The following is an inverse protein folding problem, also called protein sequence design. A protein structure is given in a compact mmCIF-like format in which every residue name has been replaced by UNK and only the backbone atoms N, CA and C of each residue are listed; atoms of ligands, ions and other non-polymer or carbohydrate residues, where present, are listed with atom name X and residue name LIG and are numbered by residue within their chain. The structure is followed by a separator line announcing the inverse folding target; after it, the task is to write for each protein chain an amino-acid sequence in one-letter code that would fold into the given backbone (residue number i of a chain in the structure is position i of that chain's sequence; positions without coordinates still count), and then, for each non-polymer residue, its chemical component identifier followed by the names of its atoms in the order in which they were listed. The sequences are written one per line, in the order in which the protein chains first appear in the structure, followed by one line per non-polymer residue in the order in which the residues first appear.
data_IF_902497260597
#
_entry.id   IF_902497260597
#
_cell.length_a   1.000
_cell.length_b   1.000
_cell.length_c   1.000
_cell.angle_alpha   90.00
_cell.angle_beta   90.00
_cell.angle_gamma   90.00
#
_symmetry.space_group_name_H-M   'P 1'
#
loop_
_entity.id
_entity.type
_entity.pdbx_description
1 polymer ?
#
# COMPACT_ATOMS: atom_id res chain seq x y z
N UNK A 1 40.57 -39.55 -8.55
CA UNK A 1 39.05 -39.69 -9.04
C UNK A 1 38.81 -38.32 -8.82
N UNK A 2 38.26 -37.72 -10.59
CA UNK A 2 37.72 -36.27 -10.09
C UNK A 2 36.33 -36.38 -9.26
N UNK A 3 36.03 -35.76 -8.85
CA UNK A 3 34.72 -35.12 -8.39
C UNK A 3 34.46 -33.49 -8.03
N UNK A 4 34.37 -32.62 -9.15
CA UNK A 4 34.41 -31.46 -9.39
C UNK A 4 33.21 -31.28 -9.75
N UNK A 5 32.13 -30.31 -8.64
CA UNK A 5 31.08 -29.87 -8.95
C UNK A 5 30.34 -30.30 -7.94
N UNK A 6 29.50 -29.37 -6.54
CA UNK A 6 29.11 -28.10 -6.91
C UNK A 6 29.64 -27.13 -5.78
N UNK A 7 29.95 -25.63 -6.90
CA UNK A 7 29.43 -24.21 -5.98
C UNK A 7 28.00 -25.22 -5.84
N UNK A 8 27.41 -24.74 -4.44
CA UNK A 8 26.08 -24.35 -4.08
C UNK A 8 26.35 -23.12 -4.09
N UNK A 9 25.82 -22.63 -5.52
CA UNK A 9 24.81 -21.04 -5.61
C UNK A 9 23.75 -21.36 -4.94
N UNK A 10 23.95 -20.52 -3.90
CA UNK A 10 23.43 -20.12 -2.82
C UNK A 10 22.04 -19.01 -3.82
N UNK A 11 21.45 -18.97 -4.54
CA UNK A 11 20.86 -18.30 -5.44
C UNK A 11 19.86 -17.57 -4.07
N UNK A 12 20.36 -16.55 -3.05
CA UNK A 12 19.12 -15.79 -2.79
C UNK A 12 17.95 -14.96 -3.77
N UNK A 13 16.90 -15.96 -3.88
CA UNK A 13 15.72 -15.36 -4.54
C UNK A 13 15.82 -14.12 -3.59
N UNK A 14 16.05 -13.42 -4.10
CA UNK A 14 15.47 -11.56 -3.80
C UNK A 14 14.48 -11.30 -4.55
N UNK A 15 13.26 -12.18 -3.47
CA UNK A 15 11.91 -11.73 -3.73
C UNK A 15 11.59 -10.47 -3.68
N UNK A 16 11.42 -10.26 -5.12
CA UNK A 16 11.44 -8.35 -5.09
C UNK A 16 10.08 -8.11 -4.28
N UNK A 17 10.40 -7.22 -3.55
CA UNK A 17 9.58 -6.68 -2.76
C UNK A 17 8.36 -5.11 -3.44
N UNK A 18 8.57 -5.67 -4.72
CA UNK A 18 7.78 -4.46 -5.58
C UNK A 18 6.65 -4.98 -6.06
N UNK A 19 6.13 -4.06 -6.61
CA UNK A 19 4.74 -4.12 -6.89
C UNK A 19 4.42 -5.07 -8.64
N UNK A 20 3.61 -5.56 -9.01
CA UNK A 20 3.29 -6.17 -10.48
C UNK A 20 3.55 -4.68 -11.34
N UNK A 21 3.79 -5.23 -12.76
CA UNK A 21 3.21 -3.81 -13.70
C UNK A 21 2.01 -3.97 -13.49
N UNK A 22 1.00 -4.65 -13.89
CA UNK A 22 -0.13 -4.29 -13.77
C UNK A 22 -1.15 -3.68 -12.57
N UNK A 23 -0.81 -3.25 -11.09
CA UNK A 23 -0.20 -2.69 -9.70
C UNK A 23 0.00 -1.64 -10.31
N UNK A 24 1.34 -1.27 -10.62
CA UNK A 24 2.16 -0.12 -10.99
C UNK A 24 0.95 0.74 -12.28
N UNK A 25 0.61 -0.09 -13.39
CA UNK A 25 0.02 0.98 -14.07
C UNK A 25 -1.03 1.45 -13.63
N UNK A 26 -1.98 0.49 -13.04
CA UNK A 26 -3.26 0.96 -12.37
C UNK A 26 -3.26 2.04 -11.43
N UNK A 27 -2.15 2.09 -10.46
CA UNK A 27 -2.02 3.06 -9.50
C UNK A 27 -1.36 4.35 -9.94
N UNK A 28 -0.87 4.03 -10.94
CA UNK A 28 -0.28 5.41 -11.91
C UNK A 28 -1.30 5.90 -12.70
N UNK A 29 -2.72 5.01 -13.08
CA UNK A 29 -3.79 5.59 -13.61
C UNK A 29 -4.85 6.82 -13.33
N UNK A 30 -4.73 6.03 -11.86
CA UNK A 30 -5.31 6.64 -10.63
C UNK A 30 -5.08 7.83 -9.96
N UNK A 31 -3.45 7.60 -9.52
CA UNK A 31 -2.46 8.26 -8.78
C UNK A 31 -1.89 9.74 -9.27
N UNK A 32 -2.01 10.05 -10.56
CA UNK A 32 -1.61 10.72 -11.61
C UNK A 32 -2.29 12.20 -11.55
N UNK A 33 -3.86 11.87 -11.71
CA UNK A 33 -4.76 13.06 -11.40
C UNK A 33 -4.94 13.37 -9.84
N UNK A 34 -5.17 12.64 -9.21
CA UNK A 34 -4.43 13.08 -7.59
C UNK A 34 -3.59 13.91 -7.36
N UNK A 35 -2.62 13.54 -7.91
CA UNK A 35 -0.84 14.47 -7.96
C UNK A 35 -1.33 15.84 -8.47
N UNK A 36 -1.73 15.95 -9.73
CA UNK A 36 -2.46 17.30 -10.49
C UNK A 36 -3.45 17.80 -9.60
N UNK A 37 -4.25 17.72 -9.36
CA UNK A 37 -4.76 17.89 -8.27
C UNK A 37 -4.79 18.65 -6.59
N UNK A 38 -3.45 17.49 -6.25
CA UNK A 38 -2.69 17.96 -4.68
C UNK A 38 -1.73 18.81 -4.86
N UNK A 39 -0.80 18.65 -5.72
CA UNK A 39 0.06 18.92 -6.14
C UNK A 39 1.44 18.35 -5.05
N UNK A 40 1.08 16.89 -5.06
CA UNK A 40 2.13 15.83 -4.49
C UNK A 40 2.71 15.42 -5.35
N UNK A 41 4.31 15.50 -4.73
CA UNK A 41 5.23 14.54 -6.56
C UNK A 41 5.21 13.18 -5.32
N UNK A 42 5.44 12.01 -6.81
CA UNK A 42 5.99 10.94 -6.54
C UNK A 42 6.89 10.91 -5.44
N UNK A 43 7.77 11.62 -4.79
CA UNK A 43 8.73 11.53 -3.73
C UNK A 43 7.76 11.60 -2.63
N UNK A 44 7.34 12.69 -2.29
CA UNK A 44 5.84 13.02 -1.26
C UNK A 44 5.58 11.59 -1.00
N UNK A 45 4.71 10.79 -1.76
CA UNK A 45 3.96 9.73 -1.62
C UNK A 45 5.19 8.37 -0.97
N UNK A 46 6.38 8.13 -1.73
CA UNK A 46 7.16 7.29 -1.09
C UNK A 46 7.67 7.36 0.21
N UNK A 47 8.10 8.75 0.46
CA UNK A 47 8.63 9.31 1.89
C UNK A 47 7.86 8.93 2.88
N UNK A 48 6.12 9.69 2.42
CA UNK A 48 4.99 9.53 3.41
C UNK A 48 4.51 7.86 3.44
N UNK A 49 4.78 7.34 2.84
CA UNK A 49 4.49 5.53 3.01
C UNK A 49 5.65 4.72 3.45
N UNK A 50 6.60 5.36 3.31
CA UNK A 50 7.61 4.29 4.50
C UNK A 50 8.02 5.28 5.63
N UNK A 51 6.99 6.24 6.21
CA UNK A 51 7.22 6.66 7.46
C UNK A 51 9.00 7.06 7.55
N UNK A 52 9.17 7.76 6.52
CA UNK A 52 10.30 8.76 6.40
C UNK A 52 10.39 10.19 6.72
N UNK A 53 8.81 10.79 6.45
CA UNK A 53 8.45 12.11 6.50
C UNK A 53 8.15 12.68 8.07
N UNK A 54 8.70 13.86 8.32
CA UNK A 54 8.41 14.53 9.72
C UNK A 54 6.86 15.29 9.48
N UNK A 55 6.05 14.54 9.47
CA UNK A 55 4.69 15.83 9.81
C UNK A 55 3.58 15.48 8.50
N UNK A 56 2.25 14.52 8.98
CA UNK A 56 1.08 15.63 8.50
C UNK A 56 0.89 15.80 7.35
N UNK A 57 1.21 15.50 6.52
CA UNK A 57 1.23 16.44 5.35
C UNK A 57 -0.27 16.29 4.68
N UNK A 58 -1.19 17.49 4.61
CA UNK A 58 -2.58 17.30 4.33
C UNK A 58 -2.68 17.06 2.97
N UNK A 59 -1.65 17.38 2.29
CA UNK A 59 -1.47 17.28 0.82
C UNK A 59 -1.40 15.87 0.43
N UNK A 60 -0.58 15.22 0.82
CA UNK A 60 -0.76 13.66 1.39
C UNK A 60 -1.74 12.87 1.45
N UNK A 61 -2.41 13.10 2.58
CA UNK A 61 -3.22 13.18 2.72
C UNK A 61 -4.57 12.98 1.96
N UNK A 62 -4.60 14.01 1.57
CA UNK A 62 -5.58 14.47 0.41
C UNK A 62 -6.07 13.78 -0.62
N UNK A 63 -4.40 13.47 -0.82
CA UNK A 63 -3.34 12.60 -2.37
C UNK A 63 -4.30 10.74 -1.68
N UNK A 64 -4.03 10.61 -1.03
CA UNK A 64 -4.38 8.90 -0.62
C UNK A 64 -5.99 9.17 -0.28
N UNK A 65 -6.45 10.04 -0.31
CA UNK A 65 -8.20 10.04 -0.02
C UNK A 65 -8.91 9.40 -1.35
N UNK A 66 -7.94 10.59 -2.21
CA UNK A 66 -8.64 10.77 -3.61
C UNK A 66 -8.31 9.32 -4.05
N UNK A 67 -7.17 8.82 -4.32
CA UNK A 67 -6.86 7.89 -5.13
C UNK A 67 -7.80 6.30 -4.05
N UNK A 68 -7.94 6.05 -3.17
CA UNK A 68 -8.65 5.92 -2.20
C UNK A 68 -10.52 5.56 -2.85
N UNK A 69 -10.83 7.14 -2.95
CA UNK A 69 -12.29 7.06 -3.54
C UNK A 69 -12.34 6.41 -4.93
N UNK A 70 -11.14 6.86 -6.12
CA UNK A 70 -10.94 6.45 -7.42
C UNK A 70 -11.16 4.83 -7.80
N UNK A 71 -11.08 4.05 -6.34
CA UNK A 71 -10.36 3.02 -6.66
C UNK A 71 -11.77 2.15 -6.05
N UNK A 72 -12.89 2.91 -5.51
CA UNK A 72 -14.12 2.34 -4.67
C UNK A 72 -13.28 1.94 -3.17
N UNK A 73 -12.48 2.13 -2.63
CA UNK A 73 -12.27 1.20 -1.30
C UNK A 73 -12.10 2.33 -0.14
N UNK A 74 -12.79 3.70 -0.32
CA UNK A 74 -13.07 4.34 0.38
C UNK A 74 -14.60 4.92 -0.07
N UNK A 75 -15.63 5.07 0.73
CA UNK A 75 -16.72 5.86 0.17
C UNK A 75 -16.81 7.28 0.60
N UNK A 76 -18.27 7.78 -0.07
CA UNK A 76 -18.49 9.30 0.26
C UNK A 76 -17.95 9.54 1.93
N UNK A 77 -18.48 9.21 2.92
CA UNK A 77 -18.69 9.49 3.92
C UNK A 77 -17.43 8.82 4.71
N UNK A 78 -16.10 8.40 4.17
CA UNK A 78 -14.95 7.79 5.16
C UNK A 78 -14.79 6.96 5.19
N UNK A 79 -16.30 5.72 4.84
CA UNK A 79 -15.88 4.10 5.28
C UNK A 79 -14.95 3.61 4.30
N UNK A 80 -13.90 3.19 5.03
CA UNK A 80 -13.34 1.96 4.19
C UNK A 80 -14.22 0.71 4.22
N UNK A 81 -14.01 -0.05 2.46
CA UNK A 81 -14.62 -1.27 2.44
C UNK A 81 -13.52 -2.39 3.02
N UNK A 82 -13.45 -2.31 4.34
CA UNK A 82 -13.08 -3.38 5.08
C UNK A 82 -12.71 -4.70 4.06
N UNK A 83 -14.04 -5.29 3.73
CA UNK A 83 -14.19 -6.41 3.00
C UNK A 83 -13.29 -6.89 1.40
N UNK A 84 -13.22 -5.81 1.16
CA UNK A 84 -12.33 -5.44 -0.36
C UNK A 84 -10.78 -5.30 0.04
N UNK A 85 -10.64 -4.50 1.15
CA UNK A 85 -9.41 -4.57 1.76
C UNK A 85 -9.20 -5.60 2.32
N UNK A 86 -9.48 -6.78 2.92
CA UNK A 86 -9.42 -7.80 3.16
C UNK A 86 -8.81 -8.60 2.14
N UNK A 87 -9.61 -8.33 1.18
CA UNK A 87 -9.06 -9.32 -0.37
C UNK A 87 -7.63 -8.84 -0.39
N UNK A 88 -7.53 -8.04 -1.18
CA UNK A 88 -6.29 -7.04 -1.24
C UNK A 88 -5.07 -7.29 -0.09
N UNK A 89 -5.51 -7.38 1.23
CA UNK A 89 -4.40 -7.96 2.06
C UNK A 89 -4.22 -9.41 1.90
N UNK A 90 -4.79 -10.54 1.54
CA UNK A 90 -4.24 -11.74 0.98
C UNK A 90 -4.04 -11.89 -0.34
N UNK A 91 -3.42 -11.02 -0.74
CA UNK A 91 -2.67 -11.36 -1.90
C UNK A 91 -1.16 -11.31 -1.33
N UNK A 92 -0.70 -10.53 -0.28
CA UNK A 92 0.31 -10.24 0.36
C UNK A 92 0.47 -10.85 1.68
N UNK A 93 -0.52 -11.20 2.43
CA UNK A 93 -0.12 -11.91 3.73
C UNK A 93 0.15 -13.29 4.08
N UNK A 94 0.73 -13.75 4.94
CA UNK A 94 0.88 -15.69 5.24
C UNK A 94 -0.31 -16.06 5.34
N UNK A 95 -1.34 -15.67 6.07
CA UNK A 95 -2.37 -16.23 5.93
C UNK A 95 -3.62 -15.68 5.83
N UNK A 96 -4.99 -16.34 5.79
CA UNK A 96 -6.12 -15.70 6.10
C UNK A 96 -6.37 -14.80 7.27
N UNK A 97 -5.98 -15.17 8.22
CA UNK A 97 -6.35 -15.46 10.00
C UNK A 97 -5.09 -13.65 10.03
N UNK A 98 -3.63 -13.37 9.52
CA UNK A 98 -3.23 -12.39 9.49
C UNK A 98 -3.36 -11.71 8.99
N UNK A 99 -4.28 -11.46 7.67
CA UNK A 99 -4.73 -10.88 6.92
C UNK A 99 -5.95 -9.70 7.93
N UNK A 100 -6.87 -10.99 8.12
CA UNK A 100 -7.76 -10.02 9.24
C UNK A 100 -7.56 -9.26 10.04
N UNK A 101 -6.73 -9.92 10.70
CA UNK A 101 -6.00 -9.21 12.38
C UNK A 101 -5.35 -7.91 11.85
N UNK A 102 -4.47 -7.74 10.48
CA UNK A 102 -4.20 -6.93 10.98
C UNK A 102 -5.15 -5.77 9.91
N UNK A 103 -6.07 -5.60 9.06
CA UNK A 103 -7.14 -4.85 8.52
C UNK A 103 -8.11 -4.47 9.93
N UNK A 104 -7.96 -5.38 10.51
CA UNK A 104 -8.87 -4.49 11.79
C UNK A 104 -8.04 -3.68 12.58
N UNK A 105 -6.70 -3.80 12.26
CA UNK A 105 -5.82 -3.35 12.74
C UNK A 105 -5.59 -1.71 12.63
N UNK A 106 -5.64 -1.97 11.20
CA UNK A 106 -5.04 -0.48 10.45
C UNK A 106 -6.44 0.12 10.07
N UNK A 107 -7.74 -0.98 10.26
CA UNK A 107 -8.70 0.41 8.83
C UNK A 107 -9.89 0.74 10.59
N UNK A 108 -9.17 1.28 10.93
CA UNK A 108 -9.82 2.45 12.12
C UNK A 108 -9.93 3.61 11.65
N UNK A 109 -11.18 4.16 11.76
CA UNK A 109 -11.73 5.23 11.53
C UNK A 109 -11.05 6.57 12.39
N UNK A 110 -10.90 7.45 11.82
CA UNK A 110 -10.65 8.68 12.35
C UNK A 110 -11.26 9.98 12.19
N UNK A 111 -10.88 11.13 12.69
CA UNK A 111 -11.50 12.51 13.07
C UNK A 111 -11.72 13.18 11.67
N UNK A 112 -11.26 12.90 10.27
CA UNK A 112 -11.38 13.06 9.12
C UNK A 112 -10.97 12.14 7.95
N UNK A 113 -11.95 12.12 7.09
CA UNK A 113 -11.72 10.98 5.71
C UNK A 113 -10.28 10.98 5.25
N UNK A 114 -9.54 11.79 5.51
CA UNK A 114 -7.96 11.86 5.05
C UNK A 114 -6.84 11.49 6.00
N UNK A 115 -7.29 11.63 7.40
CA UNK A 115 -6.91 10.57 8.17
C UNK A 115 -7.16 9.22 8.08
N UNK A 116 -8.25 8.90 8.13
CA UNK A 116 -8.71 7.34 7.65
C UNK A 116 -7.89 6.96 6.53
N UNK A 117 -8.03 7.42 5.27
CA UNK A 117 -7.56 7.28 4.46
C UNK A 117 -5.77 6.66 4.55
N UNK A 118 -5.03 7.63 5.05
CA UNK A 118 -4.20 7.99 5.21
C UNK A 118 -3.45 6.76 5.88
N UNK A 119 -3.95 6.75 7.14
CA UNK A 119 -3.58 6.30 7.86
C UNK A 119 -3.77 4.51 8.09
N UNK A 120 -4.82 4.07 7.18
CA UNK A 120 -5.43 2.72 7.03
C UNK A 120 -4.12 2.37 5.96
N UNK A 121 -3.22 2.92 4.75
CA UNK A 121 -2.73 2.45 3.93
C UNK A 121 -1.14 2.70 4.27
N UNK A 122 -0.73 3.25 4.98
CA UNK A 122 0.65 3.51 5.88
C UNK A 122 0.69 2.12 6.98
N UNK A 123 -0.77 1.68 7.97
CA UNK A 123 -0.29 1.17 8.42
C UNK A 123 -0.38 -0.21 7.89
N UNK A 124 -0.76 -0.73 6.97
CA UNK A 124 -0.52 -1.79 6.01
C UNK A 124 1.01 -1.88 5.25
N UNK A 125 1.01 -1.08 4.78
CA UNK A 125 2.27 -0.70 4.09
C UNK A 125 3.40 -0.89 5.07
N UNK A 126 3.92 -0.62 6.43
CA UNK A 126 4.52 -0.83 7.52
C UNK A 126 4.74 -2.16 7.56
N UNK A 127 3.56 -2.98 7.81
CA UNK A 127 2.95 -4.62 7.80
C UNK A 127 3.63 -5.18 6.43
N UNK A 128 2.92 -4.66 5.49
CA UNK A 128 3.85 -5.34 4.00
C UNK A 128 3.92 -4.11 3.11
N UNK A 129 5.22 -4.00 2.85
CA UNK A 129 5.97 -3.31 1.86
C UNK A 129 5.77 -3.46 0.64
N UNK A 130 4.94 -4.51 0.26
CA UNK A 130 4.69 -4.85 -1.00
C UNK A 130 3.29 -4.54 -1.14
N UNK A 131 2.55 -3.85 -0.38
CA UNK A 131 0.91 -4.13 -0.12
C UNK A 131 0.41 -3.04 -1.43
N UNK A 132 -0.74 -3.48 -2.11
CA UNK A 132 -1.33 -2.53 -3.29
C UNK A 132 -2.60 -1.92 -2.68
N UNK A 133 -3.08 -0.86 -3.18
CA UNK A 133 -4.73 -0.65 -2.60
C UNK A 133 -5.22 -1.32 -4.26
N UNK A 134 -4.39 -1.68 -5.17
CA UNK A 134 -5.36 -2.06 -6.52
C UNK A 134 -4.43 -3.78 -6.51
N UNK A 135 -5.89 -4.42 -7.01
CA UNK A 135 -5.28 -5.43 -7.83
C UNK A 135 -3.83 -6.16 -8.81
#
# INVERSE_FOLDING_TARGET
MAFARWLLFATFLVSALALTPQQNATLEQYSKPCRDATGVTPQDIDTGLNGEDKTDDSKLKAHVLCVLKKIDLINENGDIDVEKLKKLAKLVAASEEEAESEVAKCALQKDTHEDTAFRTIRCLHEKWPQFSPVE
#
